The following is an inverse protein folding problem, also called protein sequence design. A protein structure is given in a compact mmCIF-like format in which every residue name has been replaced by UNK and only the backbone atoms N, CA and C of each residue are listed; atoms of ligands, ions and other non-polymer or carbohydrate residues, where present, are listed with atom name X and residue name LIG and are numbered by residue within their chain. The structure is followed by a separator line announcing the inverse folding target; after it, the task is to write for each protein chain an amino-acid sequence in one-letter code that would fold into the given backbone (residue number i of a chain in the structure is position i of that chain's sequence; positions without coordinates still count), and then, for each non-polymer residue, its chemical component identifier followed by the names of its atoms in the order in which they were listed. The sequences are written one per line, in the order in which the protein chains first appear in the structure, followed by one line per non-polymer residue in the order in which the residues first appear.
data_IF_453069979413
#
_entry.id   IF_453069979413
#
_cell.length_a   1.000
_cell.length_b   1.000
_cell.length_c   1.000
_cell.angle_alpha   90.00
_cell.angle_beta   90.00
_cell.angle_gamma   90.00
#
_symmetry.space_group_name_H-M   'P 1'
#
loop_
_entity.id
_entity.type
_entity.pdbx_description
1 polymer ?
#
# COMPACT_ATOMS: atom_id res chain seq x y z
N UNK A 1 -28.43 -2.10 -5.59
CA UNK A 1 -27.80 -2.99 -6.34
C UNK A 1 -26.55 -3.78 -5.89
N UNK A 2 -25.73 -2.33 -5.25
CA UNK A 2 -23.84 -2.96 -5.12
C UNK A 2 -24.22 -2.68 -3.69
N UNK A 3 -25.49 -2.79 -2.72
CA UNK A 3 -25.60 -3.44 -1.69
C UNK A 3 -26.19 -4.87 -1.28
N UNK A 4 -26.84 -5.39 -1.87
CA UNK A 4 -27.13 -6.57 -2.13
C UNK A 4 -25.96 -7.68 -2.71
N UNK A 5 -25.23 -7.02 -3.86
CA UNK A 5 -23.42 -7.60 -3.91
C UNK A 5 -22.86 -8.21 -3.23
N UNK A 6 -22.69 -6.67 -2.10
CA UNK A 6 -21.72 -6.95 -1.04
C UNK A 6 -22.19 -7.51 0.20
N UNK A 7 -23.61 -7.85 0.07
CA UNK A 7 -24.57 -8.84 1.29
C UNK A 7 -23.98 -10.60 0.61
N UNK A 8 -24.35 -10.57 -0.54
CA UNK A 8 -23.71 -11.69 -1.26
C UNK A 8 -22.43 -12.59 -1.12
N UNK A 9 -21.24 -11.18 -0.75
CA UNK A 9 -20.08 -11.96 -0.93
C UNK A 9 -19.33 -11.65 0.25
N UNK A 10 -20.23 -11.11 1.40
CA UNK A 10 -19.85 -11.19 2.51
C UNK A 10 -18.98 -9.76 2.62
N UNK A 11 -18.98 -8.67 2.45
CA UNK A 11 -18.34 -7.47 2.18
C UNK A 11 -18.78 -6.66 2.91
N UNK A 12 -18.40 -5.72 3.69
CA UNK A 12 -19.13 -4.49 4.84
C UNK A 12 -18.60 -3.35 3.93
N UNK A 13 -19.73 -2.53 3.96
CA UNK A 13 -19.64 -1.70 2.89
C UNK A 13 -19.30 -0.17 4.14
N UNK A 14 -18.30 0.51 3.88
CA UNK A 14 -17.81 1.60 5.29
C UNK A 14 -17.87 2.64 4.59
N UNK A 15 -18.88 3.73 4.99
CA UNK A 15 -18.73 5.10 3.94
C UNK A 15 -17.96 6.43 5.40
N UNK A 16 -17.36 6.68 4.59
CA UNK A 16 -16.68 8.08 5.12
C UNK A 16 -17.65 9.01 5.27
N UNK A 17 -17.63 9.77 6.41
CA UNK A 17 -18.19 11.24 6.73
C UNK A 17 -17.80 12.07 5.78
N UNK A 18 -19.41 12.72 4.68
CA UNK A 18 -18.66 14.18 4.35
C UNK A 18 -18.06 15.15 4.91
N UNK A 19 -16.61 15.81 4.16
CA UNK A 19 -16.35 16.85 4.56
C UNK A 19 -15.09 16.32 5.69
N UNK A 20 -14.84 14.59 5.46
CA UNK A 20 -13.85 14.38 6.78
C UNK A 20 -13.21 13.60 6.34
N UNK A 21 -11.66 14.38 5.22
CA UNK A 21 -10.44 13.92 4.60
C UNK A 21 -9.43 13.07 5.39
N UNK A 22 -9.61 13.09 6.51
CA UNK A 22 -8.88 12.65 7.79
C UNK A 22 -9.19 10.82 7.36
N UNK A 23 -10.23 10.33 7.01
CA UNK A 23 -10.68 9.25 7.21
C UNK A 23 -10.48 8.34 5.72
N UNK A 24 -9.73 9.34 4.73
CA UNK A 24 -9.60 8.70 3.46
C UNK A 24 -8.00 9.12 2.82
N UNK A 25 -7.40 10.12 3.55
CA UNK A 25 -6.05 10.61 3.25
C UNK A 25 -4.50 9.59 2.76
N UNK A 26 -4.78 8.58 3.49
CA UNK A 26 -3.90 7.47 2.84
C UNK A 26 -4.47 7.36 1.73
N UNK A 27 -5.46 6.87 1.44
CA UNK A 27 -6.16 6.23 -0.36
C UNK A 27 -6.06 7.24 -1.33
N UNK A 28 -6.00 8.98 -0.57
CA UNK A 28 -5.58 9.87 -1.40
C UNK A 28 -4.51 10.19 -1.83
N UNK A 29 -3.36 10.16 -0.89
CA UNK A 29 -2.19 9.44 -0.84
C UNK A 29 -1.36 8.96 -1.57
N UNK A 30 -2.04 7.78 -1.61
CA UNK A 30 -2.02 6.06 -2.87
C UNK A 30 -1.84 6.86 -4.03
N UNK A 31 -3.40 6.96 -4.21
CA UNK A 31 -3.43 7.46 -5.52
C UNK A 31 -2.93 8.57 -6.03
N UNK A 32 -2.81 9.43 -5.73
CA UNK A 32 -1.67 10.71 -6.01
C UNK A 32 -0.27 9.97 -6.72
N UNK A 33 0.16 9.15 -5.34
CA UNK A 33 1.69 8.70 -6.35
C UNK A 33 1.37 8.05 -7.30
N UNK A 34 0.36 6.71 -7.11
CA UNK A 34 0.03 6.03 -8.67
C UNK A 34 -0.58 6.68 -9.95
N UNK A 35 -0.97 8.05 -9.80
CA UNK A 35 -1.15 8.93 -10.96
C UNK A 35 -0.14 9.53 -11.22
N UNK A 36 0.97 10.17 -10.25
CA UNK A 36 2.42 10.56 -10.65
C UNK A 36 3.36 9.39 -11.25
N UNK A 37 3.53 8.53 -10.80
CA UNK A 37 4.14 7.45 -11.81
C UNK A 37 3.46 7.32 -12.95
N UNK A 38 1.86 7.27 -13.31
CA UNK A 38 1.68 6.73 -14.60
C UNK A 38 1.65 8.03 -15.61
N UNK A 39 1.65 8.99 -15.16
CA UNK A 39 1.89 10.28 -15.63
C UNK A 39 3.27 10.08 -16.62
N UNK A 40 4.23 9.87 -15.77
CA UNK A 40 5.92 10.02 -16.06
C UNK A 40 6.12 8.89 -16.87
N UNK A 41 5.44 7.62 -17.17
CA UNK A 41 5.43 6.87 -18.22
C UNK A 41 4.49 6.90 -19.44
N UNK A 42 3.46 7.44 -19.25
CA UNK A 42 2.70 8.09 -20.31
C UNK A 42 3.29 9.01 -20.98
N UNK A 43 2.77 8.81 -22.46
CA UNK A 43 3.30 9.95 -23.50
C UNK A 43 2.16 11.19 -23.28
N UNK A 44 3.15 12.23 -23.80
CA UNK A 44 2.68 14.01 -23.74
C UNK A 44 1.18 13.80 -23.59
N UNK A 45 0.59 13.13 -24.53
CA UNK A 45 -1.02 12.85 -24.32
C UNK A 45 -1.94 12.18 -23.52
N UNK A 46 -1.28 11.46 -22.20
CA UNK A 46 -1.84 10.43 -21.76
C UNK A 46 -2.35 9.87 -22.44
N UNK A 47 -2.67 8.90 -23.38
CA UNK A 47 -3.26 8.43 -24.43
C UNK A 47 -2.96 6.68 -24.20
N UNK A 48 -1.86 6.61 -23.31
CA UNK A 48 -1.24 5.02 -23.28
C UNK A 48 -1.34 4.89 -21.60
N UNK A 49 -2.33 5.51 -20.81
CA UNK A 49 -1.63 5.27 -19.40
C UNK A 49 -2.52 4.09 -19.18
N UNK A 50 -3.24 3.22 -19.50
CA UNK A 50 -3.48 1.81 -19.26
C UNK A 50 -2.39 1.24 -20.31
N UNK A 51 -2.06 0.97 -20.66
CA UNK A 51 -0.87 0.29 -21.70
C UNK A 51 0.32 0.44 -20.10
N UNK A 52 0.55 1.55 -19.91
CA UNK A 52 1.41 2.09 -18.89
C UNK A 52 1.28 0.95 -17.34
N UNK A 53 -0.42 1.20 -17.08
CA UNK A 53 -0.37 0.65 -15.81
C UNK A 53 0.57 -0.79 -14.76
N UNK A 54 0.28 -2.03 -16.00
CA UNK A 54 1.08 -2.98 -15.69
C UNK A 54 2.25 -2.93 -14.94
N UNK A 55 3.10 -2.10 -15.54
CA UNK A 55 4.69 -1.56 -15.13
C UNK A 55 4.69 -0.49 -14.25
N UNK A 56 4.03 -0.06 -14.00
CA UNK A 56 3.28 0.92 -12.30
C UNK A 56 3.13 0.26 -11.94
N UNK A 57 2.53 -0.64 -11.65
CA UNK A 57 1.68 -1.73 -10.69
C UNK A 57 2.72 -2.83 -10.32
N UNK A 58 3.32 -3.39 -10.83
CA UNK A 58 4.74 -3.99 -10.81
C UNK A 58 5.90 -3.32 -9.98
N UNK A 59 6.46 -2.00 -10.52
CA UNK A 59 7.46 -1.34 -10.23
C UNK A 59 6.88 -0.73 -8.64
N UNK A 60 5.42 -0.48 -8.35
CA UNK A 60 4.73 -0.42 -7.43
C UNK A 60 5.06 -1.29 -6.08
N UNK A 61 5.19 -2.76 -6.71
CA UNK A 61 4.86 -3.75 -5.78
C UNK A 61 6.30 -4.43 -5.55
N UNK A 62 7.02 -4.14 -6.64
CA UNK A 62 8.37 -4.45 -5.86
C UNK A 62 9.37 -3.49 -5.65
N UNK A 63 9.11 -2.23 -5.55
CA UNK A 63 10.19 -1.27 -4.76
C UNK A 63 10.05 -1.42 -2.93
N UNK A 64 10.81 -0.76 -2.42
CA UNK A 64 10.50 -0.79 -1.32
C UNK A 64 9.82 0.65 -1.15
N UNK A 65 9.10 0.59 0.07
CA UNK A 65 8.16 1.83 0.34
C UNK A 65 8.68 2.57 1.59
N UNK A 66 8.63 3.87 0.99
CA UNK A 66 9.36 4.74 2.16
C UNK A 66 8.51 4.99 3.72
N UNK A 67 7.39 4.32 3.22
CA UNK A 67 5.82 4.61 4.68
C UNK A 67 6.33 3.09 5.69
N UNK A 68 6.66 1.39 4.83
CA UNK A 68 6.80 0.56 5.49
C UNK A 68 7.73 0.33 6.00
N UNK A 69 9.03 1.10 4.59
CA UNK A 69 10.56 0.23 4.53
C UNK A 69 10.70 -0.71 4.21
N UNK A 70 9.24 -1.38 3.53
CA UNK A 70 9.30 -2.92 2.76
C UNK A 70 9.07 -2.85 1.46
N UNK A 71 9.23 -4.12 0.72
CA UNK A 71 8.91 -4.40 -0.55
C UNK A 71 7.12 -4.80 -0.22
N UNK A 72 6.54 -4.27 -0.58
CA UNK A 72 4.60 -5.03 -0.84
C UNK A 72 4.55 -6.09 -1.58
N UNK A 73 5.30 -6.99 -2.04
CA UNK A 73 5.34 -8.10 -3.09
C UNK A 73 5.60 -9.20 -1.70
N UNK A 74 6.69 -8.85 -0.89
CA UNK A 74 7.19 -9.60 0.15
C UNK A 74 6.31 -9.80 1.53
N UNK A 75 5.25 -8.25 1.70
CA UNK A 75 4.69 -8.70 2.91
C UNK A 75 3.27 -9.44 2.57
N UNK A 76 2.87 -9.59 1.37
CA UNK A 76 1.50 -10.44 0.58
C UNK A 76 2.47 -12.15 0.60
N UNK A 77 3.78 -11.71 -0.48
CA UNK A 77 3.99 -13.49 -0.68
C UNK A 77 5.38 -13.82 0.09
N UNK A 78 5.54 -13.41 1.26
CA UNK A 78 6.74 -13.94 1.85
C UNK A 78 8.01 -14.39 1.16
N UNK A 79 8.46 -14.04 0.08
CA UNK A 79 9.37 -14.08 -0.62
C UNK A 79 9.72 -12.35 -1.65
N UNK A 80 11.39 -12.59 -2.01
CA UNK A 80 11.32 -11.11 -2.92
C UNK A 80 10.82 -11.72 -3.97
N UNK A 81 10.16 -10.81 -4.93
CA UNK A 81 9.71 -11.05 -6.44
C UNK A 81 11.26 -11.02 -7.39
N UNK A 82 11.11 -11.66 -8.04
CA UNK A 82 12.12 -12.46 -9.49
C UNK A 82 11.68 -11.74 -9.97
N UNK A 83 12.95 -10.49 -10.62
CA UNK A 83 12.59 -9.60 -11.43
C UNK A 83 13.44 -9.86 -12.86
N UNK A 84 13.09 -9.34 -13.75
CA UNK A 84 13.60 -9.47 -15.00
C UNK A 84 14.99 -9.89 -15.25
N UNK A 85 16.02 -9.17 -14.27
CA UNK A 85 17.25 -9.13 -14.50
C UNK A 85 17.70 -10.60 -13.52
N UNK A 86 17.01 -11.17 -12.19
CA UNK A 86 17.11 -11.94 -11.29
C UNK A 86 17.29 -13.29 -12.11
N UNK A 87 16.84 -13.32 -13.86
CA UNK A 87 16.31 -14.42 -14.38
C UNK A 87 17.35 -15.41 -14.62
N UNK A 88 18.16 -15.04 -14.37
CA UNK A 88 19.66 -15.87 -14.79
C UNK A 88 19.99 -16.72 -13.45
N UNK A 89 19.48 -16.04 -11.96
CA UNK A 89 19.46 -17.01 -11.15
C UNK A 89 18.88 -18.44 -11.26
N UNK A 90 18.79 -19.81 -11.03
CA UNK A 90 18.35 -21.09 -11.14
C UNK A 90 17.19 -20.71 -9.91
N UNK A 91 16.04 -20.47 -10.36
CA UNK A 91 14.83 -20.83 -9.60
C UNK A 91 14.83 -21.65 -8.31
N UNK A 92 14.74 -20.79 -6.74
CA UNK A 92 14.67 -21.53 -5.54
C UNK A 92 13.70 -22.50 -5.54
N UNK A 93 13.66 -23.28 -5.64
CA UNK A 93 12.77 -24.66 -5.58
C UNK A 93 12.49 -24.59 -3.92
N UNK A 94 11.26 -24.14 -3.99
CA UNK A 94 10.45 -24.16 -2.08
C UNK A 94 11.00 -25.78 -1.38
N UNK A 95 11.76 -25.30 -0.67
CA UNK A 95 11.95 -26.61 -0.02
C UNK A 95 10.77 -27.55 1.05
N UNK A 96 10.36 -28.33 0.91
CA UNK A 96 9.15 -28.79 1.91
C UNK A 96 9.64 -29.07 2.79
N UNK A 97 10.62 -28.98 3.45
CA UNK A 97 11.14 -29.28 4.91
C UNK A 97 10.55 -28.13 6.06
N UNK A 98 9.91 -29.14 7.00
CA UNK A 98 9.01 -28.51 7.96
C UNK A 98 10.21 -27.34 8.50
N UNK A 99 11.60 -27.45 8.46
CA UNK A 99 12.70 -26.54 9.61
C UNK A 99 12.13 -24.98 8.39
N UNK A 100 12.26 -25.54 7.12
CA UNK A 100 12.42 -24.32 6.42
C UNK A 100 11.04 -23.63 6.32
N UNK A 101 9.98 -24.14 6.64
CA UNK A 101 8.77 -23.36 6.68
C UNK A 101 8.45 -22.76 7.86
N UNK A 102 8.70 -22.93 8.87
CA UNK A 102 8.84 -22.72 10.04
C UNK A 102 10.07 -20.70 9.96
N UNK A 103 10.97 -21.13 9.20
CA UNK A 103 11.64 -19.83 9.48
C UNK A 103 11.11 -18.95 8.31
N UNK A 104 10.14 -19.57 7.62
CA UNK A 104 9.89 -18.40 6.49
C UNK A 104 8.47 -17.49 7.47
N UNK A 105 7.66 -18.32 8.42
CA UNK A 105 6.92 -18.13 8.95
C UNK A 105 7.09 -16.97 9.91
N UNK A 106 8.12 -17.05 10.51
CA UNK A 106 8.74 -15.99 11.44
C UNK A 106 9.26 -15.02 10.52
N UNK A 107 10.06 -15.01 9.30
CA UNK A 107 10.44 -14.28 8.11
C UNK A 107 9.38 -13.15 8.41
N UNK A 108 7.92 -13.73 7.33
CA UNK A 108 6.88 -13.06 7.21
C UNK A 108 6.40 -12.64 8.48
N UNK A 109 6.29 -12.91 9.70
CA UNK A 109 5.78 -12.49 10.94
C UNK A 109 6.46 -11.21 11.01
N UNK A 110 7.94 -11.24 11.37
CA UNK A 110 8.80 -10.31 11.62
C UNK A 110 8.60 -9.11 10.72
N UNK A 111 8.42 -9.26 9.03
CA UNK A 111 8.20 -8.29 8.54
C UNK A 111 6.95 -7.40 8.49
N UNK A 112 5.97 -8.41 9.00
CA UNK A 112 3.98 -7.65 8.93
C UNK A 112 4.79 -6.73 10.37
N UNK A 113 5.51 -7.35 11.46
CA UNK A 113 5.21 -6.37 12.80
C UNK A 113 6.06 -5.36 12.56
N UNK A 114 7.56 -5.28 11.52
CA UNK A 114 8.26 -4.25 11.25
C UNK A 114 7.14 -2.88 10.89
N UNK A 115 6.43 -3.41 9.50
CA UNK A 115 5.64 -2.45 8.43
C UNK A 115 4.47 -1.81 9.48
N UNK A 116 3.90 -2.48 10.39
CA UNK A 116 2.96 -2.61 11.16
C UNK A 116 3.52 -1.28 11.92
N UNK A 117 5.12 -1.76 12.98
CA UNK A 117 5.17 -0.42 13.62
C UNK A 117 5.22 1.10 12.91
N UNK A 118 6.05 0.78 11.90
CA UNK A 118 6.56 2.16 11.02
C UNK A 118 5.13 2.80 10.52
N UNK A 119 4.01 2.30 10.37
CA UNK A 119 2.75 2.71 9.92
C UNK A 119 2.18 3.34 10.91
N UNK A 120 2.45 2.80 11.97
CA UNK A 120 2.20 3.20 13.35
C UNK A 120 2.52 4.60 13.98
N UNK A 121 3.56 4.72 13.71
CA UNK A 121 4.73 5.60 13.47
C UNK A 121 4.47 6.93 12.63
N UNK A 122 4.28 6.54 11.76
CA UNK A 122 4.21 7.47 11.19
C UNK A 122 2.73 8.28 10.67
N UNK A 123 1.61 7.64 10.94
CA UNK A 123 0.40 8.00 11.15
C UNK A 123 0.20 8.93 12.51
N UNK A 124 1.10 8.23 13.85
CA UNK A 124 1.77 9.67 14.82
C UNK A 124 2.26 10.93 14.11
N UNK A 125 3.10 10.55 13.10
CA UNK A 125 4.01 12.12 13.12
C UNK A 125 2.63 12.93 11.99
N UNK A 126 2.00 12.48 11.47
CA UNK A 126 0.88 13.06 10.71
C UNK A 126 0.07 13.35 11.32
N UNK A 127 -0.56 12.92 12.45
CA UNK A 127 -1.46 13.44 13.70
C UNK A 127 -0.50 15.25 14.01
N UNK A 128 0.28 14.59 14.91
CA UNK A 128 1.32 15.59 15.36
C UNK A 128 1.57 16.81 14.62
N UNK A 129 1.86 16.56 13.10
CA UNK A 129 1.38 17.88 12.25
C UNK A 129 0.45 18.50 11.36
N UNK A 130 -0.41 17.48 12.23
CA UNK A 130 -2.21 18.46 11.52
C UNK A 130 -2.51 18.97 12.41
N UNK A 131 -2.04 18.91 13.70
CA UNK A 131 -2.58 19.38 15.43
C UNK A 131 -1.79 20.66 15.28
N UNK A 132 -0.25 20.81 14.81
CA UNK A 132 0.21 21.97 14.52
C UNK A 132 -0.42 22.80 13.76
N UNK A 133 -0.79 22.69 12.96
CA UNK A 133 -1.22 23.63 11.94
C UNK A 133 -2.79 23.68 12.33
N UNK A 134 -3.31 23.30 13.11
CA UNK A 134 -5.03 23.69 13.36
C UNK A 134 -5.32 24.67 14.77
N UNK A 135 -5.47 25.97 13.74
CA UNK A 135 -6.49 26.99 14.13
C UNK A 135 -7.89 26.47 14.48
N UNK A 136 -7.52 26.69 16.15
CA UNK A 136 -9.30 26.45 17.21
C UNK A 136 -9.96 27.31 16.46
N UNK A 137 -11.25 27.22 15.14
CA UNK A 137 -12.15 28.41 15.51
C UNK A 137 -13.33 28.62 16.48
N UNK A 138 -12.68 29.76 17.40
CA UNK A 138 -14.15 30.07 18.08
C UNK A 138 -15.41 30.16 17.48
N UNK A 139 -15.94 28.81 17.14
CA UNK A 139 -17.27 29.16 16.51
C UNK A 139 -17.97 29.90 18.07
N UNK A 140 -18.74 30.75 18.46
CA UNK A 140 -20.16 30.96 19.37
C UNK A 140 -21.36 30.07 18.19
N UNK A 141 -21.83 29.01 19.02
CA UNK A 141 -22.91 28.85 18.53
C UNK A 141 -24.01 29.90 19.71
N UNK A 142 -25.02 30.42 18.58
CA UNK A 142 -25.95 31.33 18.96
C UNK A 142 -26.74 30.29 18.89
#
# INVERSE_FOLDING_TARGET
MMTELFKKIGITHLYSTPYHPMTNGQIERFNATMDAKIATLSNDKHTDWDEQLPFVTFNYNTSIHTTTGQIPFELIYGRSPILPIDQQQPLVTLSQDPEHKEKLNQYVSTLTEQAKTKILKQQGHYKERYDRHRTNPNHKIG
#
